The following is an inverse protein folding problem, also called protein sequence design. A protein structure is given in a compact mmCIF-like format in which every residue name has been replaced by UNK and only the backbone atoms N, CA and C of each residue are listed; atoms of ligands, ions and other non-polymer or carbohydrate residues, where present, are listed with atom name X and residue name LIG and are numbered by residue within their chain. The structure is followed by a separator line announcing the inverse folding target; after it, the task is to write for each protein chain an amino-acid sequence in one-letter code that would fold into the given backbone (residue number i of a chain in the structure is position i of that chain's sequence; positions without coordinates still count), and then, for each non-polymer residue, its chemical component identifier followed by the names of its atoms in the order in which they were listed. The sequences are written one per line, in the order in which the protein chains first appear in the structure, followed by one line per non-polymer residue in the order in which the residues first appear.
data_IF_244894509229
#
_entry.id   IF_244894509229
#
_cell.length_a   1.000
_cell.length_b   1.000
_cell.length_c   1.000
_cell.angle_alpha   90.00
_cell.angle_beta   90.00
_cell.angle_gamma   90.00
#
_symmetry.space_group_name_H-M   'P 1'
#
loop_
_entity.id
_entity.type
_entity.pdbx_description
1 polymer ?
#
# COMPACT_ATOMS: atom_id res chain seq x y z
N UNK A 1 23.82 -8.23 -5.95
CA UNK A 1 22.83 -8.98 -5.56
C UNK A 1 21.54 -8.20 -5.63
N UNK A 2 21.01 -7.64 -6.51
CA UNK A 2 19.63 -6.81 -6.26
C UNK A 2 18.69 -8.05 -5.75
N UNK A 3 18.13 -8.16 -4.55
CA UNK A 3 17.22 -9.10 -3.87
C UNK A 3 15.71 -8.56 -4.52
N UNK A 4 15.40 -9.53 -5.45
CA UNK A 4 13.90 -9.66 -5.61
C UNK A 4 13.44 -10.03 -4.53
N UNK A 5 12.33 -9.44 -4.01
CA UNK A 5 11.29 -9.54 -2.72
C UNK A 5 11.00 -11.45 -3.42
N UNK A 6 11.88 -11.76 -1.93
CA UNK A 6 11.18 -13.12 -1.93
C UNK A 6 10.05 -13.35 -1.97
N UNK A 7 9.04 -14.76 -2.21
CA UNK A 7 7.51 -15.17 -1.42
C UNK A 7 7.38 -14.78 -0.63
N UNK A 8 8.40 -15.38 0.48
CA UNK A 8 7.90 -14.70 1.96
C UNK A 8 7.41 -13.57 1.97
N UNK A 9 8.44 -12.75 1.81
CA UNK A 9 8.50 -10.93 1.74
C UNK A 9 7.20 -10.63 1.61
N UNK A 10 6.92 -11.27 -0.35
CA UNK A 10 5.51 -10.62 -0.23
C UNK A 10 4.56 -11.20 0.53
N UNK A 11 4.65 -12.13 0.60
CA UNK A 11 3.32 -12.47 1.26
C UNK A 11 3.07 -11.82 2.96
N UNK A 12 4.37 -11.80 3.81
CA UNK A 12 4.07 -10.79 4.45
C UNK A 12 3.63 -9.33 3.94
N UNK A 13 3.63 -8.72 2.74
CA UNK A 13 3.74 -6.92 2.59
C UNK A 13 1.98 -7.34 2.57
N UNK A 14 1.39 -8.63 1.61
CA UNK A 14 0.19 -8.95 1.08
C UNK A 14 -0.79 -9.21 2.35
N UNK A 15 -0.34 -10.11 3.74
CA UNK A 15 -0.71 -10.07 4.49
C UNK A 15 -1.32 -8.85 5.66
N UNK A 16 -0.73 -7.53 5.01
CA UNK A 16 -0.76 -6.80 5.87
C UNK A 16 -2.04 -5.59 5.59
N UNK A 17 -2.94 -5.26 6.42
CA UNK A 17 -3.87 -4.98 6.47
C UNK A 17 -4.18 -3.10 7.65
N UNK A 18 -3.85 -2.65 6.69
CA UNK A 18 -3.95 -1.09 6.93
C UNK A 18 -5.65 -0.93 7.35
N UNK A 19 -6.34 -0.32 8.80
CA UNK A 19 -7.33 -0.29 9.37
C UNK A 19 -7.92 0.93 8.73
N UNK A 20 -8.00 1.16 7.57
CA UNK A 20 -8.12 2.19 6.57
C UNK A 20 -9.57 2.03 6.70
N UNK A 21 -10.37 3.65 7.18
CA UNK A 21 -12.06 3.55 7.04
C UNK A 21 -12.26 5.01 7.17
N UNK A 22 -13.38 5.28 7.57
CA UNK A 22 -14.17 6.05 8.35
C UNK A 22 -13.31 6.75 9.56
N UNK A 23 -13.28 8.23 10.08
CA UNK A 23 -12.12 8.51 11.11
C UNK A 23 -12.75 7.47 12.41
N UNK A 24 -14.19 7.57 12.36
CA UNK A 24 -14.63 6.55 13.81
C UNK A 24 -14.36 5.38 13.46
N UNK A 25 -14.00 4.35 12.21
CA UNK A 25 -13.68 3.21 12.35
C UNK A 25 -12.60 3.01 12.72
N UNK A 26 -11.18 3.71 12.44
CA UNK A 26 -9.43 3.75 12.23
C UNK A 26 -9.97 4.06 14.18
N UNK A 27 -10.50 5.06 14.93
CA UNK A 27 -10.45 5.22 16.19
C UNK A 27 -10.24 4.41 17.12
N UNK A 28 -11.34 3.46 16.91
CA UNK A 28 -12.09 2.39 17.57
C UNK A 28 -11.06 1.24 17.25
N UNK A 29 -10.11 1.25 16.53
CA UNK A 29 -9.14 0.03 15.86
C UNK A 29 -9.88 -1.02 14.88
N UNK A 30 -11.17 -0.55 14.37
CA UNK A 30 -11.83 -1.30 13.37
C UNK A 30 -12.63 -2.23 14.34
N UNK A 31 -12.94 -2.37 15.65
CA UNK A 31 -13.98 -2.95 16.64
C UNK A 31 -15.04 -2.94 16.07
N UNK A 32 -16.22 -3.19 15.06
CA UNK A 32 -17.27 -3.09 14.60
C UNK A 32 -17.93 -4.30 14.25
N UNK A 33 -17.31 -5.26 15.08
CA UNK A 33 -17.59 -6.97 14.83
C UNK A 33 -19.25 -6.68 14.94
N UNK A 34 -19.74 -6.22 16.33
CA UNK A 34 -20.90 -6.60 16.88
C UNK A 34 -21.76 -5.03 17.16
N UNK A 35 -21.33 -3.48 17.05
CA UNK A 35 -21.43 -2.49 16.19
C UNK A 35 -21.34 -1.95 14.93
N UNK A 36 -23.58 -1.87 14.89
CA UNK A 36 -23.44 -0.96 13.27
C UNK A 36 -23.52 1.09 13.52
N UNK A 37 -23.39 1.40 12.61
CA UNK A 37 -24.30 3.42 12.49
C UNK A 37 -22.80 3.59 12.23
N UNK A 38 -21.59 2.76 11.18
CA UNK A 38 -20.66 3.66 10.51
C UNK A 38 -20.84 2.67 8.98
N UNK A 39 -20.18 3.43 8.18
CA UNK A 39 -20.30 3.20 7.02
C UNK A 39 -19.53 2.08 6.49
N UNK A 40 -18.41 1.61 7.18
CA UNK A 40 -17.09 1.34 6.98
C UNK A 40 -17.31 -0.22 7.41
N UNK A 41 -18.22 0.14 8.63
CA UNK A 41 -18.25 -0.83 9.51
C UNK A 41 -19.25 -2.81 8.79
N UNK A 42 -19.79 -1.90 7.52
CA UNK A 42 -20.74 -3.21 6.24
C UNK A 42 -19.43 -3.88 5.92
N UNK A 43 -17.91 -4.20 5.86
CA UNK A 43 -17.09 -4.86 5.12
C UNK A 43 -17.18 -5.86 6.55
N UNK A 44 -17.47 -5.54 8.22
CA UNK A 44 -17.25 -6.36 8.90
C UNK A 44 -18.41 -7.13 9.27
N UNK A 45 -19.83 -6.26 9.19
CA UNK A 45 -20.90 -6.84 9.58
C UNK A 45 -21.77 -6.04 8.78
N UNK A 46 -22.46 -6.28 7.96
CA UNK A 46 -23.24 -5.84 6.83
C UNK A 46 -24.92 -5.50 7.28
N UNK A 47 -25.21 -6.19 8.44
CA UNK A 47 -26.43 -6.04 8.92
C UNK A 47 -26.29 -4.63 9.87
N UNK A 48 -24.73 -4.29 10.20
CA UNK A 48 -24.97 -3.35 10.62
C UNK A 48 -25.41 -1.84 9.99
N UNK A 49 -25.08 -1.90 8.76
CA UNK A 49 -25.88 -0.59 8.17
C UNK A 49 -27.51 -0.13 8.36
N UNK A 50 -28.19 -1.37 9.02
CA UNK A 50 -29.82 -1.01 9.27
C UNK A 50 -29.54 -0.43 10.35
N UNK A 51 -28.88 -0.19 10.78
CA UNK A 51 -28.79 0.79 12.14
C UNK A 51 -28.89 2.13 12.11
N UNK A 52 -28.69 2.72 10.83
CA UNK A 52 -28.42 4.23 10.41
C UNK A 52 -30.31 4.50 10.42
N UNK A 53 -30.60 5.92 10.69
CA UNK A 53 -31.75 6.16 10.93
C UNK A 53 -31.67 7.14 9.65
N UNK A 54 -31.50 7.64 8.72
CA UNK A 54 -31.14 7.50 7.63
C UNK A 54 -30.56 7.36 6.54
N UNK A 55 -30.34 8.32 5.49
CA UNK A 55 -28.84 7.91 4.34
C UNK A 55 -27.88 8.46 5.14
N UNK A 56 -26.75 7.87 4.63
CA UNK A 56 -25.29 8.52 5.25
C UNK A 56 -24.19 8.27 4.49
N UNK A 57 -23.41 9.15 4.54
CA UNK A 57 -22.30 9.20 3.83
C UNK A 57 -20.73 9.58 4.56
N UNK A 58 -19.87 8.74 4.36
CA UNK A 58 -18.83 8.67 4.49
C UNK A 58 -17.16 9.12 3.64
N UNK A 59 -16.60 10.31 3.87
CA UNK A 59 -15.10 10.56 3.27
C UNK A 59 -14.16 10.16 4.04
N UNK A 60 -13.03 9.45 3.74
CA UNK A 60 -11.99 9.78 5.04
C UNK A 60 -10.57 9.76 3.89
N UNK A 61 -9.77 10.97 4.81
CA UNK A 61 -8.19 11.38 4.39
C UNK A 61 -6.84 11.02 5.07
N UNK A 62 -6.41 10.18 3.99
CA UNK A 62 -4.84 10.01 5.33
C UNK A 62 -3.96 11.05 5.21
N UNK A 63 -3.63 11.66 5.79
CA UNK A 63 -1.91 12.48 5.35
C UNK A 63 -0.67 11.61 6.32
N UNK A 64 0.16 11.11 5.93
CA UNK A 64 1.27 10.42 6.41
C UNK A 64 2.57 11.36 6.13
N UNK A 65 3.44 11.55 6.76
CA UNK A 65 5.08 11.83 6.78
C UNK A 65 6.23 10.79 7.32
N UNK A 66 6.45 10.41 6.61
CA UNK A 66 7.34 9.08 6.82
C UNK A 66 9.15 9.16 6.73
N UNK A 67 9.85 9.79 7.72
CA UNK A 67 11.47 9.47 7.56
C UNK A 67 11.93 7.99 7.62
N UNK A 68 12.83 7.54 6.48
CA UNK A 68 13.84 6.94 6.58
C UNK A 68 15.30 7.32 7.00
N UNK A 69 15.67 6.84 7.45
CA UNK A 69 17.35 6.43 8.06
C UNK A 69 17.53 5.58 7.05
N UNK A 70 18.19 5.74 6.23
CA UNK A 70 19.50 4.56 5.51
C UNK A 70 21.17 4.83 6.14
N UNK A 71 21.47 3.73 6.63
CA UNK A 71 22.93 3.50 6.52
C UNK A 71 23.59 2.63 5.70
N UNK A 72 24.81 2.90 4.99
CA UNK A 72 25.17 2.07 4.04
C UNK A 72 26.81 2.66 3.89
N UNK A 73 27.27 1.60 4.24
CA UNK A 73 28.85 2.06 4.71
C UNK A 73 29.54 3.08 5.55
N UNK A 74 29.15 3.45 6.47
CA UNK A 74 29.29 4.74 7.38
C UNK A 74 28.90 5.77 6.94
N UNK A 75 27.62 5.84 5.99
CA UNK A 75 26.96 6.98 5.53
C UNK A 75 25.59 6.97 5.47
N UNK A 76 25.13 8.36 6.15
CA UNK A 76 23.31 7.91 6.88
C UNK A 76 22.84 8.94 5.64
N UNK A 77 21.89 8.86 5.05
CA UNK A 77 20.97 9.27 4.48
C UNK A 77 19.56 9.27 5.07
N UNK A 78 18.68 10.32 5.28
CA UNK A 78 17.29 10.57 5.57
C UNK A 78 16.34 10.78 4.08
N UNK A 79 16.09 10.08 4.10
CA UNK A 79 14.58 10.31 3.24
C UNK A 79 13.40 10.76 3.63
N UNK A 80 12.92 11.42 3.42
CA UNK A 80 11.03 12.03 3.54
C UNK A 80 10.53 11.69 2.45
N UNK A 81 9.25 11.16 3.35
CA UNK A 81 7.99 10.95 2.17
C UNK A 81 6.96 11.41 2.83
N UNK A 82 6.07 12.52 1.97
CA UNK A 82 5.04 13.02 2.40
C UNK A 82 3.67 12.15 0.96
N UNK A 83 2.59 11.39 1.94
CA UNK A 83 1.66 10.82 1.44
C UNK A 83 0.47 11.35 1.52
N UNK A 84 -0.66 11.74 0.90
CA UNK A 84 -1.98 11.97 0.82
C UNK A 84 -2.96 11.48 -0.15
N UNK A 85 -4.04 10.62 0.94
CA UNK A 85 -4.79 10.02 -0.23
C UNK A 85 -6.02 9.88 0.21
N UNK A 86 -7.10 9.68 -0.37
CA UNK A 86 -8.54 9.09 0.08
C UNK A 86 -8.75 8.22 0.26
N UNK A 87 -8.52 7.28 1.37
CA UNK A 87 -8.24 6.24 1.74
C UNK A 87 -9.84 5.65 2.01
N UNK A 88 -10.88 6.21 2.15
CA UNK A 88 -12.31 5.79 2.24
C UNK A 88 -13.57 6.41 1.74
N UNK A 89 -14.11 6.14 0.77
CA UNK A 89 -15.43 6.40 0.44
C UNK A 89 -16.40 5.45 0.66
N UNK A 90 -17.49 5.87 1.04
CA UNK A 90 -19.05 4.88 1.03
C UNK A 90 -20.53 6.32 1.36
N UNK A 91 -21.46 5.00 0.67
CA UNK A 91 -22.56 5.65 0.91
C UNK A 91 -23.69 4.89 1.82
N UNK A 92 -24.70 4.90 2.51
CA UNK A 92 -25.70 4.14 2.77
C UNK A 92 -26.84 4.83 2.86
N UNK A 93 -27.51 4.23 2.09
CA UNK A 93 -29.00 4.30 1.88
C UNK A 93 -30.26 3.53 2.16
N UNK A 94 -30.96 4.07 3.18
CA UNK A 94 -32.13 3.73 3.95
C UNK A 94 -33.14 3.49 3.89
N UNK A 95 -33.99 2.65 3.53
CA UNK A 95 -35.78 2.87 3.03
C UNK A 95 -36.33 2.38 4.41
N UNK A 96 -37.12 2.81 4.87
CA UNK A 96 -38.13 2.78 5.93
C UNK A 96 -39.68 1.99 4.89
N UNK A 97 -39.76 1.14 5.31
CA UNK A 97 -41.22 0.24 5.47
C UNK A 97 -42.47 0.67 5.74
N UNK A 98 -43.46 1.14 5.20
CA UNK A 98 -44.45 1.76 5.96
C UNK A 98 -45.38 0.60 5.74
N UNK A 99 -45.23 -0.58 4.97
CA UNK A 99 -46.27 -1.94 4.53
C UNK A 99 -46.63 -2.36 5.63
N UNK A 100 -47.20 -3.32 5.70
CA UNK A 100 -47.88 -3.50 7.26
C UNK A 100 -47.27 -5.47 7.11
N UNK A 101 -45.73 -5.31 7.14
CA UNK A 101 -45.16 -6.11 7.22
C UNK A 101 -44.15 -6.42 8.07
N UNK A 102 -43.42 -7.69 8.90
CA UNK A 102 -42.45 -7.28 9.21
C UNK A 102 -41.22 -7.07 9.33
N UNK A 103 -40.72 -6.86 8.20
CA UNK A 103 -39.71 -5.72 7.85
C UNK A 103 -39.95 -4.52 8.13
N UNK A 104 -39.38 -3.66 8.86
CA UNK A 104 -39.77 -2.02 9.06
C UNK A 104 -38.64 -1.59 8.32
N UNK A 105 -37.27 -2.14 8.32
CA UNK A 105 -36.33 -1.31 7.44
C UNK A 105 -35.45 -2.37 6.47
N UNK A 106 -34.78 -1.28 5.20
CA UNK A 106 -34.13 -2.07 4.61
C UNK A 106 -33.35 -0.99 4.30
N UNK A 107 -31.53 -1.29 4.31
CA UNK A 107 -30.70 -0.72 3.70
C UNK A 107 -29.61 -1.19 3.08
N UNK A 108 -29.23 -0.34 1.86
CA UNK A 108 -28.21 -0.62 0.92
C UNK A 108 -27.08 -0.01 1.05
N UNK A 109 -25.33 -0.14 1.13
CA UNK A 109 -24.75 0.39 0.98
C UNK A 109 -22.97 -0.22 -0.31
N UNK A 110 -22.44 1.23 -0.28
CA UNK A 110 -21.80 0.73 -0.99
C UNK A 110 -20.32 1.74 -0.34
N UNK A 111 -18.85 0.65 -0.38
CA UNK A 111 -18.09 1.55 0.33
C UNK A 111 -16.58 1.26 -0.46
N UNK A 112 -16.10 1.64 -0.64
CA UNK A 112 -14.57 1.97 -1.24
C UNK A 112 -13.81 2.24 -0.42
N UNK A 113 -12.47 1.24 0.01
CA UNK A 113 -11.52 1.38 1.07
C UNK A 113 -10.21 0.92 0.48
N UNK A 114 -8.77 1.78 0.34
CA UNK A 114 -7.72 1.46 0.54
C UNK A 114 -7.56 0.24 1.88
N UNK A 115 -6.92 -1.02 1.26
CA UNK A 115 -6.74 -2.21 2.58
C UNK A 115 -5.56 -2.11 3.21
N UNK A 116 -4.71 -1.81 1.94
CA UNK A 116 -3.40 -1.95 2.23
C UNK A 116 -2.62 -0.94 1.09
N UNK A 117 -1.51 -0.30 1.47
CA UNK A 117 -0.94 0.90 1.16
C UNK A 117 0.52 0.35 0.91
N UNK A 118 1.15 0.08 -0.32
CA UNK A 118 2.56 -0.62 -0.15
C UNK A 118 3.64 0.68 -1.12
N UNK A 119 2.67 2.07 -1.28
CA UNK A 119 3.69 3.30 -1.57
C UNK A 119 4.91 3.43 -0.26
N UNK A 120 6.06 3.71 -1.22
CA UNK A 120 7.04 3.78 -0.25
C UNK A 120 8.49 3.76 -1.12
N UNK A 121 9.39 5.03 -0.71
CA UNK A 121 10.76 5.16 -1.39
C UNK A 121 11.49 5.26 -0.34
N UNK A 122 12.99 4.75 -0.82
CA UNK A 122 14.43 5.34 -0.08
C UNK A 122 15.21 5.06 -0.81
N UNK A 123 16.44 5.82 -0.30
CA UNK A 123 17.29 6.09 -0.94
C UNK A 123 19.17 5.64 -0.33
N UNK A 124 19.72 5.37 -0.65
CA UNK A 124 21.24 4.50 -0.05
C UNK A 124 22.28 5.38 -0.89
N UNK A 125 23.72 5.53 0.09
CA UNK A 125 24.51 6.25 -0.64
C UNK A 125 25.83 6.00 0.01
N UNK A 126 26.54 5.58 -0.66
CA UNK A 126 27.86 4.90 0.10
C UNK A 126 28.83 4.47 -0.41
N UNK A 127 30.14 4.39 -0.19
CA UNK A 127 30.80 3.37 -1.15
C UNK A 127 31.13 2.24 -0.23
N UNK A 128 31.52 0.88 -0.77
CA UNK A 128 31.33 -0.44 -0.39
C UNK A 128 32.81 -0.81 -0.61
N UNK A 129 33.92 -0.13 -1.73
CA UNK A 129 35.10 -0.26 -2.08
C UNK A 129 35.12 -1.29 -3.39
N UNK A 130 33.95 -2.35 -3.73
CA UNK A 130 33.88 -2.25 -4.72
C UNK A 130 32.63 -2.67 -5.61
N UNK A 131 33.27 -2.76 -6.89
CA UNK A 131 32.30 -2.58 -7.91
C UNK A 131 31.01 -3.87 -8.52
N UNK A 132 29.98 -3.35 -8.39
CA UNK A 132 28.97 -4.55 -8.33
C UNK A 132 28.96 -5.02 -9.95
N UNK A 133 29.85 -4.06 -11.13
CA UNK A 133 29.78 -4.32 -12.52
C UNK A 133 31.37 -3.74 -13.00
N UNK A 134 32.65 -4.95 -13.38
CA UNK A 134 33.78 -4.23 -13.15
C UNK A 134 34.03 -4.08 -14.68
N UNK A 135 33.35 -3.99 -15.87
CA UNK A 135 34.02 -4.60 -17.36
C UNK A 135 32.70 -3.76 -18.18
N UNK A 136 33.32 -3.08 -18.64
CA UNK A 136 32.89 -1.93 -19.88
C UNK A 136 34.01 -1.44 -20.87
N UNK A 137 33.36 -1.69 -22.26
CA UNK A 137 32.93 -2.50 -23.20
C UNK A 137 33.27 -3.81 -23.47
N UNK A 138 32.44 -4.84 -23.32
CA UNK A 138 32.94 -5.81 -23.79
C UNK A 138 33.08 -5.93 -25.25
N UNK A 139 34.16 -4.99 -25.46
CA UNK A 139 34.28 -5.30 -27.14
C UNK A 139 35.79 -6.14 -27.26
N UNK A 140 34.88 -7.23 -27.73
CA UNK A 140 36.26 -8.20 -28.22
C UNK A 140 37.75 -8.31 -28.72
N UNK A 141 37.76 -7.21 -29.33
CA UNK A 141 39.35 -6.66 -29.71
C UNK A 141 40.40 -6.13 -29.17
N UNK A 142 40.16 -6.07 -27.99
CA UNK A 142 40.73 -5.17 -27.09
C UNK A 142 40.56 -6.16 -25.60
N UNK A 143 42.19 -5.65 -24.84
CA UNK A 143 42.00 -6.27 -23.40
C UNK A 143 40.86 -5.80 -22.33
N UNK A 144 39.81 -5.92 -21.82
CA UNK A 144 38.92 -5.19 -21.43
C UNK A 144 39.53 -4.33 -19.97
N UNK A 145 39.15 -3.00 -20.11
CA UNK A 145 39.64 -2.16 -18.65
C UNK A 145 39.17 -3.12 -17.63
N UNK A 146 39.60 -3.27 -16.42
CA UNK A 146 38.83 -3.73 -15.22
C UNK A 146 38.68 -2.35 -14.06
N UNK A 147 37.35 -2.05 -13.86
CA UNK A 147 37.43 -1.02 -12.59
C UNK A 147 36.62 -1.42 -11.75
N UNK A 148 37.26 -2.40 -10.77
CA UNK A 148 37.34 -3.02 -9.47
C UNK A 148 37.38 -1.97 -8.51
N UNK A 149 37.53 -0.91 -8.25
CA UNK A 149 37.45 -0.19 -7.30
C UNK A 149 36.46 1.01 -7.38
N UNK A 150 35.52 0.77 -6.59
CA UNK A 150 34.21 1.78 -6.35
C UNK A 150 34.51 2.61 -5.85
N UNK A 151 33.65 4.11 -6.04
CA UNK A 151 33.93 5.37 -5.50
C UNK A 151 32.91 5.96 -4.91
N UNK A 152 31.87 5.65 -5.67
CA UNK A 152 30.08 5.94 -4.73
C UNK A 152 29.17 5.20 -6.00
N UNK A 153 28.17 4.58 -4.58
CA UNK A 153 27.12 4.02 -4.85
C UNK A 153 26.01 4.72 -4.65
N UNK A 154 24.91 4.48 -5.56
CA UNK A 154 23.29 4.95 -4.88
C UNK A 154 22.56 4.40 -5.15
N UNK A 155 21.95 3.83 -4.54
CA UNK A 155 20.58 3.02 -4.40
C UNK A 155 19.86 3.55 -4.00
N UNK A 156 18.64 3.58 -5.22
CA UNK A 156 16.96 4.33 -5.49
C UNK A 156 16.25 2.82 -5.34
N UNK A 157 15.28 2.87 -4.45
CA UNK A 157 14.15 1.91 -4.32
C UNK A 157 12.75 3.08 -4.17
N UNK A 158 11.74 2.10 -5.06
CA UNK A 158 10.47 2.86 -4.73
C UNK A 158 9.57 1.87 -4.90
N UNK A 159 8.65 1.12 -3.78
CA UNK A 159 7.68 0.73 -4.60
C UNK A 159 6.24 1.37 -4.67
N UNK A 160 5.03 0.89 -5.55
CA UNK A 160 4.25 1.22 -5.57
C UNK A 160 2.93 0.56 -5.82
N UNK A 161 1.91 1.00 -5.12
CA UNK A 161 0.41 -0.30 -5.15
C UNK A 161 0.06 0.01 -4.20
N UNK A 162 -1.13 -0.41 -4.12
CA UNK A 162 -2.18 -0.89 -3.14
C UNK A 162 -3.18 -2.12 -3.26
N UNK A 163 -3.48 -2.24 -1.90
CA UNK A 163 -4.89 -3.68 -2.29
C UNK A 163 -6.20 -2.52 -2.23
N UNK A 164 -6.80 -2.12 -2.89
CA UNK A 164 -8.45 -1.69 -2.62
C UNK A 164 -9.29 -2.83 -2.29
N UNK A 165 -10.19 -2.53 -1.92
CA UNK A 165 -12.02 -3.37 -1.73
C UNK A 165 -13.19 -1.79 -1.90
N UNK A 166 -13.58 -2.86 -2.53
CA UNK A 166 -15.14 -2.48 -2.84
C UNK A 166 -15.98 -3.67 -2.50
N UNK A 167 -16.74 -2.91 -1.52
CA UNK A 167 -18.18 -3.80 -0.64
C UNK A 167 -19.27 -3.01 -1.01
N UNK A 168 -20.34 -4.45 -1.29
CA UNK A 168 -21.56 -3.79 -1.27
C UNK A 168 -22.59 -4.57 -0.35
N UNK A 169 -23.22 -4.05 0.45
CA UNK A 169 -23.91 -4.75 1.61
C UNK A 169 -25.46 -4.14 1.71
N UNK A 170 -26.23 -5.71 1.90
CA UNK A 170 -27.40 -5.53 2.08
C UNK A 170 -28.23 -5.89 3.25
N UNK A 171 -28.65 -4.98 3.78
CA UNK A 171 -29.35 -5.35 5.51
C UNK A 171 -31.06 -4.96 5.71
N UNK A 172 -31.48 -5.48 6.20
CA UNK A 172 -33.07 -5.28 6.95
C UNK A 172 -33.13 -5.35 8.40
N UNK A 173 -34.33 -5.21 8.78
CA UNK A 173 -34.70 -4.87 10.00
C UNK A 173 -35.99 -5.96 10.24
N UNK A 174 -36.01 -6.81 10.79
CA UNK A 174 -37.55 -7.77 10.86
C UNK A 174 -37.87 -7.98 12.43
N UNK A 175 -38.88 -7.44 12.89
CA UNK A 175 -39.92 -7.43 13.54
C UNK A 175 -39.15 -6.40 14.81
N UNK A 176 -38.50 -5.18 14.37
CA UNK A 176 -37.83 -4.13 15.03
C UNK A 176 -36.73 -4.59 16.03
N UNK A 177 -36.21 -5.93 15.60
CA UNK A 177 -35.29 -6.47 16.47
C UNK A 177 -34.09 -7.46 16.01
N UNK A 178 -34.44 -7.84 15.07
CA UNK A 178 -33.32 -8.86 14.34
C UNK A 178 -33.01 -7.96 13.10
N UNK A 179 -31.55 -8.33 13.12
CA UNK A 179 -30.81 -7.40 12.08
C UNK A 179 -29.91 -8.47 11.66
N UNK A 180 -30.54 -8.58 10.27
CA UNK A 180 -30.33 -9.22 8.70
C UNK A 180 -29.14 -8.84 7.79
N UNK A 181 -28.52 -8.80 7.93
CA UNK A 181 -27.29 -8.25 6.42
C UNK A 181 -26.42 -9.72 5.39
N UNK A 182 -26.42 -9.04 4.48
CA UNK A 182 -25.04 -9.97 3.43
C UNK A 182 -24.09 -8.54 2.66
N UNK A 183 -23.20 -8.99 2.47
CA UNK A 183 -22.31 -8.45 1.99
C UNK A 183 -21.23 -8.90 0.89
N UNK A 184 -21.03 -8.10 -0.31
CA UNK A 184 -20.11 -9.09 -1.72
C UNK A 184 -18.80 -8.10 -1.50
N UNK A 185 -17.61 -8.44 -1.29
CA UNK A 185 -16.47 -7.80 -1.46
C UNK A 185 -15.47 -7.92 -2.46
N UNK A 186 -15.00 -7.46 -3.14
CA UNK A 186 -14.22 -7.30 -3.91
C UNK A 186 -13.13 -6.68 -4.14
N UNK A 187 -11.48 -7.22 -4.60
CA UNK A 187 -10.30 -6.91 -4.22
C UNK A 187 -9.47 -6.84 -5.47
N UNK A 188 -9.05 -5.48 -5.36
CA UNK A 188 -8.29 -5.50 -6.52
C UNK A 188 -6.75 -5.12 -6.05
N UNK A 189 -5.57 -5.85 -6.75
CA UNK A 189 -4.40 -5.71 -6.11
C UNK A 189 -3.49 -5.17 -6.49
N UNK A 190 -2.61 -4.08 -6.71
CA UNK A 190 -1.73 -3.78 -7.58
C UNK A 190 -0.18 -3.67 -6.70
N UNK A 191 0.54 -4.33 -7.60
CA UNK A 191 2.32 -3.72 -6.73
C UNK A 191 3.04 -3.98 -7.74
N UNK A 192 4.10 -2.34 -7.57
CA UNK A 192 5.45 -2.41 -8.62
C UNK A 192 6.73 -2.16 -7.59
N UNK A 193 7.53 -2.37 -7.84
CA UNK A 193 9.40 -2.47 -7.24
C UNK A 193 10.10 -2.02 -8.20
N UNK A 194 10.45 -0.87 -8.43
CA UNK A 194 11.79 -0.37 -8.81
C UNK A 194 12.78 0.06 -8.27
N UNK A 195 14.26 -1.25 -8.59
CA UNK A 195 15.25 -0.66 -7.91
C UNK A 195 16.48 -0.59 -9.02
N UNK A 196 16.95 1.10 -8.72
CA UNK A 196 17.89 1.64 -9.68
C UNK A 196 19.06 1.39 -8.67
N UNK A 197 20.02 0.61 -9.32
CA UNK A 197 21.45 1.16 -8.65
C UNK A 197 22.27 1.92 -9.42
N UNK A 198 23.64 3.04 -8.99
CA UNK A 198 24.06 3.74 -10.03
C UNK A 198 25.13 3.57 -8.80
N UNK A 199 26.56 3.10 -9.74
CA UNK A 199 27.39 3.18 -9.19
C UNK A 199 28.86 4.17 -10.45
N UNK A 200 29.73 4.48 -10.12
CA UNK A 200 30.66 5.18 -10.47
C UNK A 200 32.16 4.20 -9.98
N UNK A 201 32.71 3.66 -10.76
CA UNK A 201 34.25 2.95 -10.70
C UNK A 201 35.02 3.18 -11.14
N UNK A 202 36.26 3.28 -10.87
CA UNK A 202 37.49 3.36 -11.40
C UNK A 202 38.44 2.06 -11.21
N UNK A 203 39.62 2.24 -12.56
CA UNK A 203 40.73 1.07 -12.62
C UNK A 203 42.00 1.20 -12.10
N UNK A 204 42.03 2.31 -10.77
CA UNK A 204 42.84 3.08 -10.01
C UNK A 204 43.79 3.52 -11.16
N UNK A 205 43.44 4.35 -12.10
CA UNK A 205 44.20 5.10 -12.83
C UNK A 205 43.33 6.00 -13.12
N UNK A 206 43.19 6.82 -14.48
CA UNK A 206 42.49 8.00 -14.55
C UNK A 206 41.31 7.61 -15.42
N UNK A 207 40.87 6.09 -15.72
CA UNK A 207 39.82 5.53 -16.24
C UNK A 207 38.44 5.54 -15.20
N UNK A 208 37.68 5.86 -15.71
CA UNK A 208 36.10 6.15 -15.02
C UNK A 208 34.89 5.15 -15.94
N UNK A 209 34.62 4.63 -15.09
CA UNK A 209 33.31 3.80 -15.70
C UNK A 209 32.20 3.59 -14.76
N UNK A 210 31.08 4.88 -15.21
CA UNK A 210 30.01 5.19 -14.73
C UNK A 210 28.78 4.25 -14.99
N UNK A 211 28.26 3.37 -14.26
CA UNK A 211 27.22 2.18 -14.44
C UNK A 211 25.58 2.40 -14.16
N UNK A 212 24.71 2.21 -14.37
CA UNK A 212 23.12 2.01 -13.53
C UNK A 212 22.44 0.51 -14.13
N UNK A 213 22.46 -0.19 -12.93
CA UNK A 213 21.45 -1.37 -13.24
C UNK A 213 20.63 -0.71 -12.58
N UNK A 214 19.05 -1.17 -13.64
CA UNK A 214 17.69 -1.28 -13.27
C UNK A 214 17.14 -2.50 -13.26
N UNK A 215 16.13 -2.65 -12.06
CA UNK A 215 15.14 -3.92 -12.10
C UNK A 215 13.77 -3.07 -11.72
N UNK A 216 13.20 -4.02 -12.58
CA UNK A 216 11.42 -3.70 -11.97
C UNK A 216 10.92 -4.95 -11.81
N UNK A 217 10.01 -4.99 -11.11
CA UNK A 217 9.08 -6.33 -10.57
C UNK A 217 7.69 -5.88 -10.51
N UNK A 218 6.90 -6.48 -10.62
CA UNK A 218 5.33 -6.20 -10.81
C UNK A 218 4.49 -7.23 -10.55
#
# INVERSE_FOLDING_TARGET
NSQSLGYQNLSLMFSRNDRNGSARFVAMGGAFGAIGGDVTSMIINPAGISVFNGNNASLAFQARNTNYLTTYYNNSLTTEEDFFKVTNAGIVLTFENNFNNKWSKLAMGVNYRISADFEDRFFAKGNSGFSSFDRFPLDTNENPIIYNISEDQELSNYYNGEVSELNFAFSGVYEEKLHVGAGLNFYDISFSQQTILRETNNDGNDNILNSRFYQENF
#
